data_IF_980344887151
#
_entry.id   IF_980344887151
#
_cell.length_a   1.000
_cell.length_b   1.000
_cell.length_c   1.000
_cell.angle_alpha   90.00
_cell.angle_beta   90.00
_cell.angle_gamma   90.00
#
_symmetry.space_group_name_H-M   'P 1'
#
loop_
_entity.id
_entity.type
_entity.pdbx_description
1 polymer ?
#
# COMPACT_ATOMS: atom_id res chain seq x y z
N UNK A 1 31.02 -23.91 -30.17
CA UNK A 1 31.13 -23.24 -28.97
C UNK A 1 31.90 -21.72 -29.40
N UNK A 2 31.41 -20.52 -29.02
CA UNK A 2 32.05 -19.59 -29.22
C UNK A 2 31.33 -18.84 -30.66
N UNK A 3 30.20 -17.89 -30.40
CA UNK A 3 30.11 -16.53 -30.04
C UNK A 3 30.24 -15.72 -31.66
N UNK A 4 29.63 -14.94 -32.00
CA UNK A 4 28.65 -13.82 -30.91
C UNK A 4 28.76 -12.63 -30.83
N UNK A 5 29.58 -11.42 -31.66
CA UNK A 5 29.88 -10.26 -31.45
C UNK A 5 29.17 -9.30 -31.98
N UNK A 6 27.99 -9.19 -32.07
CA UNK A 6 27.48 -8.26 -33.10
C UNK A 6 28.01 -6.93 -32.58
N UNK A 7 28.05 -5.72 -34.03
CA UNK A 7 28.37 -4.08 -33.59
C UNK A 7 26.92 -3.97 -33.00
N UNK A 8 27.32 -3.02 -32.19
CA UNK A 8 26.64 -2.09 -31.53
C UNK A 8 27.06 -0.90 -31.03
N UNK A 9 28.01 -0.84 -32.00
CA UNK A 9 28.67 1.33 -31.60
C UNK A 9 27.83 1.90 -32.41
N UNK A 10 26.44 2.34 -31.77
CA UNK A 10 25.99 3.80 -31.84
C UNK A 10 24.73 3.67 -30.79
N UNK A 11 25.01 4.47 -29.63
CA UNK A 11 24.09 5.28 -28.79
C UNK A 11 25.09 5.38 -27.24
N UNK A 12 25.68 6.31 -27.43
CA UNK A 12 25.72 7.09 -26.05
C UNK A 12 26.23 8.53 -25.94
N UNK A 13 25.64 9.41 -27.00
CA UNK A 13 25.86 10.98 -26.10
C UNK A 13 25.10 10.70 -24.98
N UNK A 14 25.46 11.15 -24.07
CA UNK A 14 24.52 11.72 -22.57
C UNK A 14 24.75 12.94 -22.87
N UNK A 15 23.39 13.30 -22.70
CA UNK A 15 23.30 14.84 -22.67
C UNK A 15 23.63 14.81 -21.17
N UNK A 16 24.17 15.36 -20.16
CA UNK A 16 24.80 15.99 -18.71
C UNK A 16 23.00 16.45 -18.23
N UNK A 17 21.98 15.34 -17.92
CA UNK A 17 20.63 15.89 -17.01
C UNK A 17 21.00 16.28 -15.71
N UNK A 18 21.67 17.59 -15.37
CA UNK A 18 21.96 17.85 -14.17
C UNK A 18 20.94 17.65 -13.79
N UNK A 19 20.90 16.74 -12.57
CA UNK A 19 19.84 16.62 -11.40
C UNK A 19 19.77 17.27 -10.66
N UNK A 20 18.70 17.93 -10.73
CA UNK A 20 17.96 19.23 -10.16
C UNK A 20 17.70 18.43 -9.28
N UNK A 21 18.35 18.67 -7.57
CA UNK A 21 17.92 18.07 -6.57
C UNK A 21 16.99 18.74 -6.03
N UNK A 22 15.24 18.73 -6.45
CA UNK A 22 13.95 19.40 -6.06
C UNK A 22 13.13 17.64 -5.82
N UNK A 23 13.38 17.00 -4.54
CA UNK A 23 12.74 15.55 -4.37
C UNK A 23 12.30 15.68 -3.13
N UNK A 24 11.30 16.45 -2.86
CA UNK A 24 10.24 16.72 -2.06
C UNK A 24 9.12 16.68 -2.40
N UNK A 25 7.86 16.58 -3.47
CA UNK A 25 6.70 16.10 -3.58
C UNK A 25 6.03 15.17 -3.64
N UNK A 26 6.87 14.32 -4.18
CA UNK A 26 6.52 12.88 -4.95
C UNK A 26 6.40 12.16 -3.74
N UNK A 27 7.10 11.96 -2.86
CA UNK A 27 6.82 11.10 -1.80
C UNK A 27 5.72 11.24 -1.11
N UNK A 28 5.57 12.41 -0.80
CA UNK A 28 4.24 12.86 0.26
C UNK A 28 2.76 12.42 -0.23
N UNK A 29 2.87 12.36 -2.23
CA UNK A 29 1.66 12.06 -2.63
C UNK A 29 1.70 10.44 -2.86
N UNK A 30 2.72 10.02 -2.72
CA UNK A 30 3.05 8.34 -3.25
C UNK A 30 2.46 7.81 -1.11
N UNK A 31 2.85 8.15 -0.20
CA UNK A 31 2.27 7.64 1.28
C UNK A 31 0.98 8.36 1.19
N UNK A 32 0.40 9.25 0.88
CA UNK A 32 -0.78 10.21 0.95
C UNK A 32 -1.78 8.86 0.53
N UNK A 33 -1.30 8.32 -1.23
CA UNK A 33 -2.14 7.36 -1.93
C UNK A 33 -2.26 5.80 -1.44
N UNK A 34 -1.04 5.42 -1.01
CA UNK A 34 -0.95 4.35 0.06
C UNK A 34 -1.60 3.92 1.12
N UNK A 35 -1.70 4.99 2.13
CA UNK A 35 -2.71 5.14 2.88
C UNK A 35 -4.24 4.88 2.52
N UNK A 36 -4.61 5.80 1.79
CA UNK A 36 -5.77 5.69 1.16
C UNK A 36 -6.36 4.47 0.48
N UNK A 37 -5.64 3.89 -0.07
CA UNK A 37 -5.87 2.49 -0.35
C UNK A 37 -5.64 1.24 0.29
N UNK A 38 -5.14 1.47 1.24
CA UNK A 38 -5.23 0.73 3.20
C UNK A 38 -6.45 0.94 3.51
N UNK A 39 -6.61 2.15 3.85
CA UNK A 39 -8.04 2.16 4.27
C UNK A 39 -9.36 1.49 3.31
N UNK A 40 -9.61 1.50 2.21
CA UNK A 40 -10.25 1.12 1.27
C UNK A 40 -10.44 -0.46 1.72
N UNK A 41 -8.73 -1.35 1.44
CA UNK A 41 -8.97 -2.34 1.41
C UNK A 41 -9.42 -3.43 3.15
N UNK A 42 -9.17 -2.25 4.40
CA UNK A 42 -9.52 -2.32 5.39
C UNK A 42 -11.36 -2.45 5.59
N UNK A 43 -12.04 -1.65 4.66
CA UNK A 43 -13.35 -1.49 4.73
C UNK A 43 -13.67 -2.32 4.05
N UNK A 44 -13.31 -2.95 2.78
CA UNK A 44 -13.56 -4.22 2.01
C UNK A 44 -13.72 -5.33 2.78
N UNK A 45 -12.45 -5.35 4.03
CA UNK A 45 -12.93 -6.73 4.42
C UNK A 45 -13.82 -6.98 5.78
N UNK A 46 -14.02 -5.56 6.26
CA UNK A 46 -15.47 -5.50 7.58
C UNK A 46 -16.50 -5.31 6.49
N UNK A 47 -16.68 -5.09 5.33
CA UNK A 47 -17.93 -5.11 4.72
C UNK A 47 -18.22 -6.58 4.52
N UNK A 48 -17.19 -7.09 4.10
CA UNK A 48 -17.43 -8.33 3.52
C UNK A 48 -17.31 -9.30 4.94
N UNK A 49 -16.90 -9.28 5.74
CA UNK A 49 -17.11 -9.76 6.92
C UNK A 49 -18.45 -9.73 7.78
N UNK A 50 -18.98 -8.51 7.15
CA UNK A 50 -20.97 -8.25 8.10
C UNK A 50 -21.49 -8.95 7.07
N UNK A 51 -21.08 -9.28 5.64
CA UNK A 51 -21.87 -9.32 4.83
C UNK A 51 -22.16 -11.34 5.40
N UNK A 52 -21.08 -11.69 5.64
CA UNK A 52 -20.96 -13.06 5.68
C UNK A 52 -21.50 -13.67 7.32
N UNK A 53 -21.25 -12.31 8.85
CA UNK A 53 -21.65 -12.61 9.72
C UNK A 53 -23.44 -12.94 9.33
N UNK A 54 -23.77 -11.50 8.86
CA UNK A 54 -25.67 -11.37 8.68
C UNK A 54 -25.75 -12.77 7.14
N UNK A 55 -25.28 -13.52 7.00
CA UNK A 55 -25.93 -14.73 6.02
C UNK A 55 -25.76 -15.88 7.20
N UNK A 56 -25.57 -15.70 8.41
CA UNK A 56 -24.76 -17.05 9.38
C UNK A 56 -26.30 -16.51 10.70
N UNK A 57 -26.70 -17.38 10.69
CA UNK A 57 -28.44 -17.56 11.54
C UNK A 57 -27.10 -17.04 13.32
N UNK A 58 -28.05 -16.21 14.14
CA UNK A 58 -27.30 -15.90 15.15
C UNK A 58 -26.95 -17.00 16.56
N UNK A 59 -27.77 -18.01 16.16
CA UNK A 59 -27.06 -19.33 16.98
C UNK A 59 -26.31 -20.40 16.60
N UNK A 60 -25.83 -20.16 15.04
CA UNK A 60 -24.48 -20.54 14.85
C UNK A 60 -23.31 -19.82 15.21
N UNK A 61 -22.57 -20.94 15.72
CA UNK A 61 -20.88 -20.44 15.40
C UNK A 61 -20.38 -19.59 14.44
N UNK A 62 -20.04 -17.69 15.10
CA UNK A 62 -19.17 -17.30 13.79
C UNK A 62 -18.33 -18.07 13.11
N UNK A 63 -18.37 -17.72 11.31
CA UNK A 63 -17.48 -18.55 11.16
C UNK A 63 -15.91 -17.85 11.08
N UNK A 64 -14.93 -18.60 11.27
CA UNK A 64 -13.72 -18.81 11.52
C UNK A 64 -13.30 -17.59 10.57
N UNK A 65 -13.22 -17.47 9.22
CA UNK A 65 -13.25 -16.48 8.47
C UNK A 65 -13.60 -15.35 8.50
N UNK A 66 -14.95 -14.72 8.89
CA UNK A 66 -15.13 -13.28 9.79
C UNK A 66 -14.64 -12.94 10.56
N UNK A 67 -13.76 -13.72 11.39
CA UNK A 67 -12.70 -13.70 12.79
C UNK A 67 -11.25 -13.10 11.73
N UNK A 68 -10.99 -13.95 10.70
CA UNK A 68 -9.94 -13.43 9.94
C UNK A 68 -10.29 -12.02 8.89
N UNK A 69 -10.81 -11.90 8.65
CA UNK A 69 -11.44 -10.80 8.17
C UNK A 69 -11.41 -9.58 8.92
N UNK A 70 -11.81 -9.65 10.38
CA UNK A 70 -11.86 -8.22 11.11
C UNK A 70 -10.24 -7.67 11.48
N UNK A 71 -9.54 -9.34 11.70
CA UNK A 71 -8.37 -9.10 11.78
C UNK A 71 -7.23 -8.09 10.81
N UNK A 72 -7.67 -9.10 9.74
CA UNK A 72 -7.02 -8.33 8.60
C UNK A 72 -7.20 -6.68 8.10
N UNK A 73 -8.51 -6.16 7.94
CA UNK A 73 -8.90 -4.61 8.52
C UNK A 73 -8.31 -4.29 9.51
N UNK A 74 -8.26 -4.85 10.62
CA UNK A 74 -7.61 -4.32 12.10
C UNK A 74 -5.70 -3.86 11.49
N UNK A 75 -5.18 -4.88 11.10
CA UNK A 75 -3.40 -4.89 10.61
C UNK A 75 -3.53 -3.71 9.17
N UNK A 76 -4.54 -3.66 8.62
CA UNK A 76 -4.44 -2.29 7.23
C UNK A 76 -4.55 -0.81 7.85
N UNK A 77 -5.65 -1.38 8.47
CA UNK A 77 -5.43 0.22 9.33
C UNK A 77 -4.53 0.92 10.29
N UNK A 78 -3.93 -0.17 11.31
CA UNK A 78 -2.41 -0.09 12.18
C UNK A 78 -1.62 0.42 10.94
N UNK A 79 -1.23 -0.51 9.99
CA UNK A 79 -0.24 0.14 8.66
C UNK A 79 -0.98 1.40 7.81
N UNK A 80 -2.21 1.59 7.24
CA UNK A 80 -2.15 3.12 7.31
C UNK A 80 -2.08 4.19 8.21
N UNK A 81 -2.23 3.90 9.03
CA UNK A 81 -1.76 5.09 10.35
C UNK A 81 -0.25 5.10 10.29
N UNK A 82 0.81 4.13 10.20
CA UNK A 82 2.06 4.75 9.81
C UNK A 82 2.46 5.67 8.90
N UNK A 83 1.62 5.58 7.60
CA UNK A 83 1.97 6.40 6.76
C UNK A 83 1.09 8.07 7.33
N UNK A 84 0.50 8.40 8.23
CA UNK A 84 0.89 9.74 8.55
C UNK A 84 1.62 10.51 8.96
N UNK A 85 1.64 11.71 7.85
CA UNK A 85 2.47 12.50 8.56
C UNK A 85 2.87 12.98 10.20
N UNK A 86 3.78 12.31 10.68
CA UNK A 86 4.33 12.85 11.85
C UNK A 86 4.04 14.37 12.19
N UNK A 87 2.54 14.57 12.59
CA UNK A 87 1.98 16.05 13.33
C UNK A 87 3.18 16.33 14.41
N UNK A 88 3.47 17.26 13.55
CA UNK A 88 4.87 18.16 14.69
C UNK A 88 4.22 18.55 16.06
N UNK A 89 4.81 18.31 16.93
CA UNK A 89 4.42 18.03 18.77
C UNK A 89 3.11 18.60 18.63
N UNK A 90 2.67 17.59 19.32
CA UNK A 90 1.23 17.94 20.44
C UNK A 90 2.47 17.33 21.57
N UNK A 91 2.23 19.29 22.59
CA UNK A 91 2.90 19.33 23.11
C UNK A 91 2.71 18.70 24.90
N UNK A 92 3.39 18.44 25.08
CA UNK A 92 3.89 17.45 26.68
C UNK A 92 2.96 19.06 27.76
#
# INVERSE_FOLDING_TARGET
>A
MDAMVRAFTGYLKQPTCEVAMNTTPAAHTASTTVRGILLKLAKQQDDLAAQEAAAVPYWTPCPPSVLGRRAAAEVLRAQADEYLPALIGVAS
#
